data_IF_473288398142
#
_entry.id   IF_473288398142
#
_cell.length_a   1.000
_cell.length_b   1.000
_cell.length_c   1.000
_cell.angle_alpha   90.00
_cell.angle_beta   90.00
_cell.angle_gamma   90.00
#
_symmetry.space_group_name_H-M   'P 1'
#
loop_
_entity.id
_entity.type
_entity.pdbx_description
1 polymer ?
#
# COMPACT_ATOMS: atom_id res chain seq x y z
N UNK A 1 0.82 -6.05 1.58
CA UNK A 1 1.90 -5.63 2.47
C UNK A 1 2.04 -4.70 3.49
N UNK A 2 1.42 -5.25 4.49
CA UNK A 2 1.43 -4.50 5.86
C UNK A 2 3.01 -4.75 6.83
N UNK A 3 3.91 -5.13 6.02
CA UNK A 3 4.84 -5.32 7.56
C UNK A 3 6.22 -4.03 7.54
N UNK A 4 6.76 -4.18 8.86
CA UNK A 4 7.93 -2.90 8.97
C UNK A 4 8.49 -3.24 7.26
N UNK A 5 9.25 -2.02 7.39
CA UNK A 5 9.64 -1.75 6.46
C UNK A 5 10.88 -2.82 5.60
N UNK A 6 11.48 -3.22 6.49
CA UNK A 6 12.50 -4.33 6.63
C UNK A 6 11.47 -5.77 6.12
N UNK A 7 12.24 -6.07 5.22
CA UNK A 7 11.75 -7.24 4.71
C UNK A 7 10.48 -7.02 3.73
N UNK A 8 10.08 -6.14 3.55
CA UNK A 8 9.06 -5.55 2.60
C UNK A 8 9.38 -5.50 0.89
N UNK A 9 9.99 -5.60 0.97
CA UNK A 9 10.68 -5.95 -0.82
C UNK A 9 10.63 -7.25 -0.99
N UNK A 10 11.35 -7.67 -0.38
CA UNK A 10 11.31 -9.28 -0.31
C UNK A 10 9.92 -10.38 -0.34
N UNK A 11 8.98 -9.83 0.54
CA UNK A 11 7.51 -10.29 0.76
C UNK A 11 6.84 -9.71 -1.16
N UNK A 12 7.27 -8.90 -1.25
CA UNK A 12 6.71 -8.52 -3.03
C UNK A 12 7.11 -8.66 -3.71
N UNK A 13 8.70 -9.56 -3.59
CA UNK A 13 9.42 -10.30 -4.96
C UNK A 13 8.65 -11.75 -4.46
N UNK A 14 8.17 -12.19 -3.59
CA UNK A 14 7.57 -13.52 -3.18
C UNK A 14 6.31 -13.31 -3.98
N UNK A 15 5.43 -12.45 -3.31
CA UNK A 15 4.21 -12.26 -4.29
C UNK A 15 4.06 -12.38 -5.82
N UNK A 16 5.08 -11.04 -6.34
CA UNK A 16 5.22 -11.73 -8.01
C UNK A 16 5.50 -12.91 -8.21
N UNK A 17 6.33 -13.62 -8.02
CA UNK A 17 6.51 -15.16 -8.21
C UNK A 17 5.44 -15.45 -8.39
N UNK A 18 4.79 -15.76 -7.50
CA UNK A 18 2.95 -16.32 -7.58
C UNK A 18 2.16 -16.26 -8.82
N UNK A 19 2.23 -15.12 -9.42
CA UNK A 19 1.60 -14.19 -10.52
C UNK A 19 0.38 -12.94 -10.25
N UNK A 20 0.72 -12.50 -8.79
CA UNK A 20 -0.30 -11.48 -8.36
C UNK A 20 -0.33 -10.79 -9.13
N UNK A 21 -0.91 -9.71 -9.66
CA UNK A 21 -0.68 -8.73 -9.89
C UNK A 21 -0.97 -7.07 -9.73
N UNK A 22 -1.52 -7.43 -8.74
CA UNK A 22 -2.30 -6.06 -8.08
C UNK A 22 -1.67 -6.05 -6.54
N UNK A 23 -0.72 -5.56 -5.88
CA UNK A 23 -0.50 -5.30 -4.55
C UNK A 23 -0.77 -3.75 -3.57
N UNK A 24 -1.96 -3.69 -2.21
CA UNK A 24 -1.66 -2.59 -1.64
C UNK A 24 -0.53 -2.88 -0.58
N UNK A 25 0.04 -1.82 -0.60
CA UNK A 25 1.01 -1.16 0.11
C UNK A 25 0.99 -0.59 1.35
N UNK A 26 0.90 -0.98 2.65
CA UNK A 26 0.89 -0.27 4.07
C UNK A 26 2.30 -0.29 4.56
N UNK A 27 3.08 -0.40 4.14
CA UNK A 27 4.57 -0.88 4.54
C UNK A 27 5.16 0.45 4.42
N UNK A 28 5.71 1.13 5.11
CA UNK A 28 6.40 2.80 5.23
C UNK A 28 7.52 3.06 4.12
N UNK A 29 7.46 2.13 3.01
CA UNK A 29 8.78 2.20 2.06
C UNK A 29 7.88 2.28 0.51
N UNK A 30 8.78 2.84 -0.09
CA UNK A 30 8.35 2.56 -1.92
C UNK A 30 8.93 1.03 -1.87
N UNK A 31 8.32 0.20 -2.85
CA UNK A 31 8.60 -0.93 -3.26
C UNK A 31 8.73 -0.74 -4.63
N UNK A 32 9.46 -1.66 -5.38
CA UNK A 32 9.54 -1.80 -6.82
C UNK A 32 9.10 -2.79 -7.08
N UNK A 33 7.98 -2.71 -8.26
CA UNK A 33 7.54 -4.09 -8.65
C UNK A 33 7.71 -3.79 -10.42
N UNK A 34 7.88 -5.25 -10.87
CA UNK A 34 8.28 -5.08 -12.50
C UNK A 34 6.76 -4.53 -13.06
N UNK A 35 6.58 -4.08 -14.53
CA UNK A 35 5.78 -2.99 -15.04
C UNK A 35 4.89 -3.83 -15.37
N UNK A 36 4.59 -5.24 -15.31
CA UNK A 36 2.85 -5.93 -15.11
C UNK A 36 2.34 -6.13 -13.83
N UNK A 37 2.99 -5.62 -12.53
CA UNK A 37 2.27 -5.52 -11.25
C UNK A 37 2.36 -4.16 -10.61
N UNK A 38 1.16 -3.78 -10.54
CA UNK A 38 0.59 -2.45 -10.10
C UNK A 38 0.76 -2.91 -8.43
N UNK A 39 1.82 -1.56 -7.87
CA UNK A 39 1.50 -1.46 -6.39
C UNK A 39 1.50 0.08 -6.20
N UNK A 40 0.54 -0.02 -5.08
CA UNK A 40 -0.58 1.23 -4.43
C UNK A 40 -0.18 1.32 -3.04
N UNK A 41 0.46 2.18 -2.73
CA UNK A 41 0.70 2.48 -1.31
C UNK A 41 -0.34 3.03 -0.91
N UNK A 42 -0.76 2.71 0.51
CA UNK A 42 -1.65 3.28 1.00
C UNK A 42 -1.86 4.56 2.18
N UNK A 43 -2.12 5.65 2.01
CA UNK A 43 -1.59 6.63 2.96
C UNK A 43 -2.91 6.48 4.15
N UNK A 44 -2.59 6.15 5.22
CA UNK A 44 -3.72 5.78 6.35
C UNK A 44 -3.81 7.53 6.80
N UNK A 45 -3.25 8.32 6.96
CA UNK A 45 -3.10 9.66 7.31
C UNK A 45 -4.13 10.27 6.26
N UNK A 46 -4.12 10.26 5.09
CA UNK A 46 -4.77 10.58 4.28
C UNK A 46 -6.52 10.47 4.33
N UNK A 47 -6.55 8.97 4.33
CA UNK A 47 -8.13 7.97 4.72
C UNK A 47 -8.72 8.67 6.04
N UNK A 48 -7.75 8.73 7.09
CA UNK A 48 -8.21 9.44 8.44
C UNK A 48 -9.08 10.77 8.05
N UNK A 49 -7.78 11.34 7.51
CA UNK A 49 -8.17 13.14 6.92
C UNK A 49 -9.66 13.38 6.21
N UNK A 50 -9.87 12.34 5.40
CA UNK A 50 -11.01 12.13 5.05
C UNK A 50 -11.95 12.16 5.37
N UNK A 51 -11.99 10.94 6.45
CA UNK A 51 -13.06 10.54 7.23
C UNK A 51 -13.62 11.73 8.56
N UNK A 52 -12.50 12.48 8.40
CA UNK A 52 -12.67 13.55 9.80
C UNK A 52 -12.82 14.64 8.99
N UNK A 53 -12.71 14.91 7.89
CA UNK A 53 -13.78 16.06 7.13
C UNK A 53 -14.85 15.36 6.73
N UNK A 54 -15.75 14.31 6.36
CA UNK A 54 -16.37 13.86 6.48
C UNK A 54 -17.74 13.88 7.32
N UNK A 55 -16.73 13.98 8.70
CA UNK A 55 -17.52 14.03 9.95
C UNK A 55 -17.83 15.51 10.07
N UNK A 56 -16.94 15.81 10.18
CA UNK A 56 -16.74 17.52 10.59
C UNK A 56 -17.74 18.31 9.56
N UNK A 57 -17.76 18.22 7.99
CA UNK A 57 -18.55 18.76 7.57
C UNK A 57 -19.72 18.20 6.79
N UNK A 58 -20.32 17.40 7.88
CA UNK A 58 -21.78 16.99 7.45
C UNK A 58 -23.06 18.56 7.87
N UNK A 59 -23.13 18.23 6.80
CA UNK A 59 -24.76 19.07 6.79
C UNK A 59 -26.20 18.04 6.70
#
# INVERSE_FOLDING_TARGET
IAIPAEGAQDVLDRIVRTGIKAVLNFAPIQLNAPPDVTVRAVNMAMELEGLSFALTNRE
#
